data_IF_750543285803
#
_entry.id   IF_750543285803
#
_cell.length_a   1.000
_cell.length_b   1.000
_cell.length_c   1.000
_cell.angle_alpha   90.00
_cell.angle_beta   90.00
_cell.angle_gamma   90.00
#
_symmetry.space_group_name_H-M   'P 1'
#
loop_
_entity.id
_entity.type
_entity.pdbx_description
1 polymer ?
#
# COMPACT_ATOMS: atom_id res chain seq x y z
N UNK A 1 0.10 16.19 16.30
CA UNK A 1 0.49 16.33 14.79
C UNK A 1 -1.27 15.48 13.96
N UNK A 2 -1.73 15.42 13.24
CA UNK A 2 -2.36 14.48 12.28
C UNK A 2 -1.59 13.31 11.56
N UNK A 3 -1.96 12.49 11.71
CA UNK A 3 -0.97 11.55 10.85
C UNK A 3 -1.85 11.92 9.03
N UNK A 4 -1.68 10.56 8.35
CA UNK A 4 -2.15 10.66 6.90
C UNK A 4 -2.94 10.02 6.87
N UNK A 5 -4.71 10.22 6.30
CA UNK A 5 -5.84 9.95 5.95
C UNK A 5 -5.29 8.62 5.34
N UNK A 6 -5.69 7.38 5.56
CA UNK A 6 -5.20 6.20 4.72
C UNK A 6 -6.69 5.65 4.04
N UNK A 7 -6.19 5.64 2.85
CA UNK A 7 -7.62 5.27 2.02
C UNK A 7 -6.93 4.02 1.07
N UNK A 8 -8.04 3.20 0.41
CA UNK A 8 -7.55 1.91 -0.03
C UNK A 8 -8.39 1.93 -1.70
N UNK A 9 -7.18 1.93 -2.46
CA UNK A 9 -8.19 1.41 -3.43
C UNK A 9 -9.43 0.28 -3.82
N UNK A 10 -10.01 0.37 -4.71
CA UNK A 10 -11.42 -0.49 -4.13
C UNK A 10 -11.03 -2.17 -4.66
N UNK A 11 -9.99 -2.06 -5.79
CA UNK A 11 -10.00 -3.31 -5.90
C UNK A 11 -8.86 -4.03 -4.60
N UNK A 12 -8.15 -3.43 -4.06
CA UNK A 12 -7.74 -3.69 -2.76
C UNK A 12 -8.47 -4.36 -1.75
N UNK A 13 -9.49 -3.51 -1.66
CA UNK A 13 -10.94 -4.20 -0.59
C UNK A 13 -11.38 -5.37 -1.19
N UNK A 14 -11.91 -5.28 -2.54
CA UNK A 14 -12.66 -6.55 -3.37
C UNK A 14 -11.77 -7.99 -3.88
N UNK A 15 -10.45 -7.21 -4.06
CA UNK A 15 -9.91 -8.75 -4.45
C UNK A 15 -8.52 -8.96 -3.03
N UNK A 16 -7.90 -8.37 -3.72
CA UNK A 16 -6.33 -8.08 -2.90
C UNK A 16 -6.34 -8.82 -0.75
N UNK A 17 -7.56 -8.05 -0.52
CA UNK A 17 -7.11 -8.16 0.74
C UNK A 17 -8.10 -9.38 0.87
N UNK A 18 -9.29 -10.29 0.43
CA UNK A 18 -10.31 -10.97 0.34
C UNK A 18 -9.20 -12.38 0.03
N UNK A 19 -8.02 -11.81 -0.77
CA UNK A 19 -7.54 -13.08 -1.45
C UNK A 19 -5.77 -13.71 -0.19
N UNK A 20 -6.01 -12.50 0.81
CA UNK A 20 -5.31 -12.96 1.59
C UNK A 20 -5.50 -13.78 2.58
N UNK A 21 -4.90 -14.69 3.36
CA UNK A 21 -5.04 -15.56 4.74
C UNK A 21 -5.19 -14.33 5.47
N UNK A 22 -6.41 -14.87 6.72
CA UNK A 22 -6.84 -14.26 7.64
C UNK A 22 -5.40 -13.73 8.81
N UNK A 23 -4.40 -14.50 8.82
CA UNK A 23 -3.28 -14.58 9.92
C UNK A 23 -2.20 -13.44 8.90
N UNK A 24 -2.19 -13.34 8.06
CA UNK A 24 -1.50 -12.45 7.24
C UNK A 24 -2.00 -10.88 6.72
N UNK A 25 -3.59 -11.00 6.55
CA UNK A 25 -4.16 -10.44 6.77
C UNK A 25 -4.12 -9.48 8.49
N UNK A 26 -4.20 -10.09 8.90
CA UNK A 26 -4.31 -9.28 10.31
C UNK A 26 -2.79 -8.47 10.73
N UNK A 27 -1.18 -9.12 10.01
CA UNK A 27 -0.33 -8.87 10.02
C UNK A 27 -0.14 -7.22 9.05
N UNK A 28 -0.21 -7.64 8.01
CA UNK A 28 -1.03 -6.13 6.96
C UNK A 28 -1.34 -5.61 7.58
N UNK A 29 -2.54 -5.51 8.41
CA UNK A 29 -3.24 -4.40 9.08
C UNK A 29 -2.24 -3.69 9.80
N UNK A 30 -1.97 -4.47 10.92
CA UNK A 30 -1.06 -4.14 11.57
C UNK A 30 -0.01 -3.39 11.76
N UNK A 31 1.10 -3.78 10.54
CA UNK A 31 1.68 -3.34 9.79
C UNK A 31 1.31 -1.68 9.14
N UNK A 32 0.26 -1.54 8.57
CA UNK A 32 -0.51 -0.27 7.59
C UNK A 32 -0.53 0.66 9.12
N UNK A 33 -0.93 0.06 10.20
CA UNK A 33 -1.10 0.80 11.09
C UNK A 33 -0.34 1.62 12.32
N UNK A 34 1.25 0.66 12.37
CA UNK A 34 1.85 0.80 13.22
C UNK A 34 2.80 1.99 11.98
N UNK A 35 2.90 1.89 11.23
CA UNK A 35 3.95 2.48 9.91
C UNK A 35 3.90 3.39 9.10
N UNK A 36 2.44 3.45 8.92
CA UNK A 36 1.96 4.04 7.51
C UNK A 36 1.43 5.50 7.79
N UNK A 37 0.75 5.23 9.20
CA UNK A 37 -0.05 6.35 10.13
C UNK A 37 0.56 8.01 10.16
N UNK A 38 1.57 7.59 10.48
CA UNK A 38 2.66 8.96 10.30
C UNK A 38 3.67 9.52 9.67
N UNK A 39 4.87 8.65 9.68
CA UNK A 39 5.95 8.65 8.61
C UNK A 39 6.03 7.84 7.79
N UNK A 40 5.24 7.55 7.15
CA UNK A 40 5.59 6.16 6.06
C UNK A 40 6.87 6.22 5.11
N UNK A 41 7.56 7.65 4.93
CA UNK A 41 8.69 7.40 4.30
C UNK A 41 9.88 6.90 4.84
N UNK A 42 9.41 6.35 6.15
CA UNK A 42 11.19 5.99 6.92
C UNK A 42 10.57 4.46 6.99
N UNK A 43 9.36 3.81 6.42
CA UNK A 43 9.12 2.46 6.64
C UNK A 43 9.31 1.91 5.68
N UNK A 44 8.85 2.62 4.72
CA UNK A 44 9.04 2.20 2.95
C UNK A 44 9.67 2.52 2.00
N UNK A 45 10.11 2.24 1.09
CA UNK A 45 10.96 2.13 0.02
C UNK A 45 10.25 2.52 -1.26
N UNK A 46 10.75 4.30 -1.80
CA UNK A 46 10.33 4.32 -3.46
C UNK A 46 10.30 3.55 -4.16
N UNK A 47 10.04 3.16 -5.32
CA UNK A 47 10.25 2.38 -6.35
C UNK A 47 10.44 3.14 -7.09
N UNK A 48 11.82 2.58 -8.01
CA UNK A 48 12.69 3.28 -9.33
C UNK A 48 12.03 3.55 -10.15
N UNK A 49 11.20 2.12 -10.84
CA UNK A 49 10.82 2.65 -12.02
C UNK A 49 9.32 3.27 -12.51
N UNK A 50 8.74 4.04 -11.85
CA UNK A 50 7.61 4.64 -12.01
C UNK A 50 7.75 5.76 -12.20
N UNK A 51 6.85 6.55 -13.22
CA UNK A 51 6.64 7.60 -13.31
C UNK A 51 5.59 8.47 -12.04
N UNK A 52 5.04 7.86 -11.53
CA UNK A 52 4.31 8.26 -10.49
C UNK A 52 4.52 7.84 -9.06
N UNK A 53 4.98 8.65 -8.15
CA UNK A 53 5.98 8.28 -6.91
C UNK A 53 5.10 7.69 -5.97
N UNK A 54 5.69 6.11 -6.56
CA UNK A 54 5.10 5.29 -5.48
C UNK A 54 6.10 5.11 -4.39
N UNK A 55 5.12 3.79 -3.42
CA UNK A 55 6.25 3.58 -2.24
C UNK A 55 5.84 2.13 -2.22
N UNK A 56 6.64 1.03 -1.28
CA UNK A 56 6.22 -0.10 -1.38
C UNK A 56 6.74 -0.05 0.15
N UNK A 57 6.27 -0.84 1.45
CA UNK A 57 6.12 -1.37 2.82
C UNK A 57 6.67 -2.70 2.31
N UNK A 58 6.77 -3.43 3.23
CA UNK A 58 7.87 -5.01 3.07
C UNK A 58 7.03 -5.20 4.67
N UNK A 59 5.97 -6.47 4.31
CA UNK A 59 5.30 -7.47 5.55
C UNK A 59 6.24 -8.90 5.48
N UNK A 60 7.50 -8.70 5.70
CA UNK A 60 7.66 -10.44 5.35
C UNK A 60 7.69 -10.47 3.96
N UNK A 61 7.45 -11.59 3.39
CA UNK A 61 7.00 -12.28 1.73
C UNK A 61 5.74 -10.69 0.97
N UNK A 62 5.02 -10.23 1.78
CA UNK A 62 4.32 -9.23 1.23
C UNK A 62 4.66 -7.83 1.36
N UNK A 63 4.06 -7.05 0.33
CA UNK A 63 4.36 -5.74 -0.31
C UNK A 63 3.25 -4.93 0.18
N UNK A 64 2.68 -3.76 0.59
CA UNK A 64 2.05 -2.71 0.31
C UNK A 64 2.30 -1.89 -0.60
N UNK A 65 2.00 -1.40 -1.84
CA UNK A 65 2.03 -0.42 -3.00
C UNK A 65 1.06 0.72 -2.65
N UNK A 66 1.85 1.94 -2.49
CA UNK A 66 1.28 2.94 -2.24
C UNK A 66 1.73 4.27 -2.54
N UNK A 67 0.78 5.24 -3.19
CA UNK A 67 1.13 6.73 -3.57
C UNK A 67 0.90 7.82 -2.14
N UNK A 68 1.57 8.88 -1.81
CA UNK A 68 1.30 10.13 -1.08
C UNK A 68 0.92 11.06 -2.06
N UNK A 69 -0.69 11.33 -1.31
CA UNK A 69 -0.85 13.00 -2.13
C UNK A 69 -2.04 13.92 -1.07
N UNK A 70 -0.63 14.78 -0.58
CA UNK A 70 -1.20 16.07 0.01
C UNK A 70 -1.37 15.06 1.90
N UNK A 71 -2.64 15.04 2.02
CA UNK A 71 -2.57 14.23 3.76
C UNK A 71 -3.01 12.86 3.57
N UNK A 72 -3.12 12.41 1.93
CA UNK A 72 -3.71 10.83 1.49
C UNK A 72 -2.48 10.22 1.39
N UNK A 73 -2.77 8.52 1.68
CA UNK A 73 -1.89 7.72 1.42
C UNK A 73 -2.72 7.00 0.79
N UNK A 74 -2.68 6.52 -0.16
CA UNK A 74 -3.50 5.43 -1.40
C UNK A 74 -2.37 4.59 -1.42
N UNK A 75 -3.18 3.20 -0.60
CA UNK A 75 -2.85 1.96 -1.00
C UNK A 75 -3.49 1.35 -2.35
N UNK A 76 -2.46 1.25 -3.35
CA UNK A 76 -3.05 0.53 -4.83
C UNK A 76 -2.92 -0.63 -5.01
N UNK A 77 -1.98 -1.39 -3.77
CA UNK A 77 -1.82 -3.12 -4.46
C UNK A 77 -1.69 -3.91 -3.03
N UNK A 78 -1.88 -4.85 -2.85
CA UNK A 78 -0.94 -5.71 -1.37
C UNK A 78 -1.39 -6.69 -1.98
N UNK A 79 0.01 -7.72 -2.35
CA UNK A 79 0.16 -9.11 -2.77
C UNK A 79 1.55 -9.42 -2.19
N UNK A 80 1.96 -10.78 -2.30
CA UNK A 80 2.99 -11.30 -2.45
C UNK A 80 4.03 -10.94 -3.04
N UNK A 81 5.02 -10.69 -2.54
CA UNK A 81 6.40 -10.30 -3.23
C UNK A 81 6.76 -10.60 -4.91
N UNK A 82 6.48 -11.55 -5.44
CA UNK A 82 6.25 -11.91 -6.78
C UNK A 82 5.28 -11.72 -8.04
N UNK A 83 3.93 -11.11 -7.06
CA UNK A 83 2.98 -10.50 -7.79
C UNK A 83 2.24 -9.67 -7.93
N UNK A 84 2.58 -8.61 -6.88
CA UNK A 84 2.27 -7.39 -6.52
C UNK A 84 2.05 -5.96 -7.57
N UNK A 85 3.41 -6.08 -8.11
CA UNK A 85 3.19 -5.04 -9.11
C UNK A 85 2.71 -5.25 -10.26
N UNK A 86 2.33 -6.74 -10.78
CA UNK A 86 2.26 -6.89 -11.93
C UNK A 86 0.33 -6.40 -12.22
N UNK A 87 -0.44 -5.70 -11.06
CA UNK A 87 -1.10 -4.97 -11.18
C UNK A 87 -1.39 -3.33 -10.97
N UNK A 88 0.44 -3.26 -10.92
CA UNK A 88 0.08 -1.47 -10.50
C UNK A 88 -0.24 -0.66 -11.23
N UNK A 89 -0.05 -0.99 -12.89
CA UNK A 89 -0.36 -0.20 -13.91
C UNK A 89 -1.84 0.08 -13.91
N UNK A 90 -2.48 -0.73 -13.61
CA UNK A 90 -4.29 -0.83 -13.44
C UNK A 90 -4.87 0.07 -12.34
N UNK A 91 -3.58 0.57 -11.55
CA UNK A 91 -4.65 0.92 -10.04
C UNK A 91 -3.76 2.51 -10.20
N UNK A 92 -4.34 3.14 -10.74
CA UNK A 92 -3.86 4.80 -10.45
C UNK A 92 -4.14 5.01 -9.18
N UNK A 93 -3.97 6.07 -8.68
CA UNK A 93 -4.49 7.18 -7.78
C UNK A 93 -5.67 7.84 -8.04
N UNK A 94 -7.13 7.49 -7.60
CA UNK A 94 -7.94 8.55 -8.52
C UNK A 94 -7.41 9.75 -8.23
N UNK A 95 -8.05 10.68 -9.04
CA UNK A 95 -7.97 12.12 -9.79
C UNK A 95 -8.73 12.79 -8.12
N UNK A 96 -8.21 14.23 -7.80
CA UNK A 96 -8.67 15.12 -6.43
C UNK A 96 -9.90 15.32 -6.39
#
# INVERSE_FOLDING_TARGET
>A
MAGFVILYHRKVVSADIPALDPAVRRRIKAAIEAKLLFHPEEHAKPLAYTTARLWALRVGDWRVVFALRNRELWILTIGHRSEVYEHLSARAVPPA
#
